data_IF_690949514921
#
_entry.id   IF_690949514921
#
_cell.length_a   1.000
_cell.length_b   1.000
_cell.length_c   1.000
_cell.angle_alpha   90.00
_cell.angle_beta   90.00
_cell.angle_gamma   90.00
#
_symmetry.space_group_name_H-M   'P 1'
#
loop_
_entity.id
_entity.type
_entity.pdbx_description
1 polymer ?
#
# COMPACT_ATOMS: atom_id res chain seq x y z
N UNK A 1 21.64 -12.53 0.53
CA UNK A 1 21.09 -11.05 1.00
C UNK A 1 21.53 -10.91 2.87
N UNK A 2 22.42 -10.14 2.58
CA UNK A 2 22.86 -10.59 4.57
C UNK A 2 21.86 -9.24 5.01
N UNK A 3 21.99 -9.21 6.16
CA UNK A 3 21.17 -8.07 6.86
C UNK A 3 21.49 -6.89 6.94
N UNK A 4 22.54 -6.27 6.59
CA UNK A 4 23.51 -5.49 6.29
C UNK A 4 22.98 -4.55 4.87
N UNK A 5 22.54 -5.62 3.59
CA UNK A 5 21.67 -4.93 2.50
C UNK A 5 20.44 -4.93 2.62
N UNK A 6 19.72 -5.41 3.70
CA UNK A 6 18.06 -5.36 3.60
C UNK A 6 18.22 -4.31 4.02
N UNK A 7 18.74 -3.32 5.88
CA UNK A 7 18.74 -2.08 6.17
C UNK A 7 18.92 -0.85 5.20
N UNK A 8 20.06 -1.23 4.45
CA UNK A 8 20.47 -0.70 3.40
C UNK A 8 19.34 -0.44 2.54
N UNK A 9 19.02 -1.36 1.59
CA UNK A 9 17.33 -1.25 0.74
C UNK A 9 16.70 0.03 1.27
N UNK A 10 16.49 -0.54 2.83
CA UNK A 10 15.48 0.30 3.47
C UNK A 10 15.25 1.77 3.50
N UNK A 11 16.78 1.91 3.94
CA UNK A 11 16.99 3.75 4.22
C UNK A 11 17.01 4.35 2.74
N UNK A 12 17.75 3.49 2.08
CA UNK A 12 17.16 4.07 0.53
C UNK A 12 15.84 4.20 0.05
N UNK A 13 14.94 3.55 -0.12
CA UNK A 13 13.52 3.70 -0.07
C UNK A 13 12.90 4.91 1.44
N UNK A 14 13.28 4.60 2.14
CA UNK A 14 12.64 5.84 2.64
C UNK A 14 13.10 6.95 2.49
N UNK A 15 14.61 7.70 2.00
CA UNK A 15 15.17 8.05 1.27
C UNK A 15 14.30 8.86 0.13
N UNK A 16 14.33 7.90 -0.78
CA UNK A 16 13.58 8.12 -2.39
C UNK A 16 12.00 8.93 -1.53
N UNK A 17 11.13 8.42 -0.70
CA UNK A 17 10.12 8.73 -0.66
C UNK A 17 10.05 10.50 0.33
N UNK A 18 11.19 10.52 1.05
CA UNK A 18 11.34 11.77 1.47
C UNK A 18 11.98 12.66 0.84
N UNK A 19 12.91 12.55 -0.44
CA UNK A 19 12.98 13.29 -1.37
C UNK A 19 11.97 13.74 -2.37
N UNK A 20 11.12 12.93 -2.94
CA UNK A 20 9.92 13.10 -3.94
C UNK A 20 9.27 13.89 -3.02
N UNK A 21 8.51 13.20 -1.73
CA UNK A 21 7.56 14.49 -0.72
C UNK A 21 7.93 15.63 -0.70
N UNK A 22 9.21 16.22 -0.29
CA UNK A 22 9.79 17.60 -0.69
C UNK A 22 9.55 18.17 -1.99
N UNK A 23 9.02 17.55 -2.81
CA UNK A 23 8.96 18.44 -4.21
C UNK A 23 7.47 17.94 -4.30
N UNK A 24 6.52 19.50 -4.95
CA UNK A 24 5.27 19.94 -4.94
C UNK A 24 4.62 18.80 -5.41
N UNK A 25 5.46 18.30 -6.64
CA UNK A 25 4.62 16.89 -7.84
C UNK A 25 4.56 15.96 -7.31
N UNK A 26 5.90 15.22 -6.07
CA UNK A 26 5.47 14.34 -5.79
C UNK A 26 6.60 13.21 -6.51
N UNK A 27 7.40 13.37 -7.69
CA UNK A 27 7.56 12.64 -8.65
C UNK A 27 9.22 12.18 -7.82
N UNK A 28 9.29 10.99 -8.37
CA UNK A 28 10.46 10.27 -7.56
C UNK A 28 11.91 10.99 -8.97
N UNK A 29 13.12 11.34 -8.03
CA UNK A 29 14.12 12.25 -9.02
C UNK A 29 14.71 11.16 -10.41
N UNK A 30 14.83 11.73 -11.13
CA UNK A 30 15.40 11.22 -12.39
C UNK A 30 17.01 10.66 -11.86
N UNK A 31 17.16 9.42 -11.49
CA UNK A 31 18.10 8.96 -10.83
C UNK A 31 19.75 9.27 -11.86
N UNK A 32 19.71 10.59 -11.38
CA UNK A 32 21.73 10.96 -11.74
C UNK A 32 22.83 10.62 -10.98
N UNK A 33 23.51 9.24 -11.60
CA UNK A 33 24.31 8.73 -10.93
C UNK A 33 24.49 7.75 -9.59
N UNK A 34 24.62 6.69 -9.84
CA UNK A 34 24.24 5.53 -8.68
C UNK A 34 24.80 6.27 -7.67
N UNK A 35 23.89 6.58 -6.85
CA UNK A 35 24.07 6.57 -5.19
C UNK A 35 24.67 5.33 -4.53
N UNK A 36 24.89 4.40 -4.97
CA UNK A 36 25.15 2.66 -4.13
C UNK A 36 26.25 1.88 -5.61
N UNK A 37 27.23 2.56 -6.11
CA UNK A 37 27.73 2.16 -7.28
C UNK A 37 28.72 1.41 -6.94
N UNK A 38 28.97 0.46 -5.87
CA UNK A 38 29.76 -0.19 -5.37
C UNK A 38 29.20 -1.78 -4.58
N UNK A 39 28.26 -2.23 -4.93
CA UNK A 39 27.69 -3.24 -4.06
C UNK A 39 26.68 -3.85 -5.00
N UNK A 40 27.63 -5.12 -5.48
CA UNK A 40 26.68 -6.68 -6.13
C UNK A 40 25.76 -6.87 -5.08
N UNK A 41 24.58 -7.24 -5.85
CA UNK A 41 23.86 -8.16 -5.53
C UNK A 41 22.59 -7.99 -4.62
N UNK A 42 21.68 -6.81 -5.09
CA UNK A 42 20.65 -6.75 -4.01
C UNK A 42 19.90 -5.50 -4.74
N UNK A 43 20.56 -4.60 -4.76
CA UNK A 43 20.03 -3.12 -5.08
C UNK A 43 20.20 -2.60 -7.07
N UNK A 44 20.63 -3.81 -7.59
CA UNK A 44 20.20 -3.67 -9.04
C UNK A 44 18.78 -2.89 -9.44
N UNK A 45 17.87 -3.35 -9.27
CA UNK A 45 16.26 -2.48 -9.25
C UNK A 45 15.98 -1.40 -8.92
N UNK A 46 17.16 -1.07 -8.29
CA UNK A 46 16.81 0.53 -7.53
C UNK A 46 17.62 1.48 -8.70
N UNK A 47 18.35 1.43 -9.49
CA UNK A 47 19.29 2.24 -10.73
C UNK A 47 18.23 3.12 -11.43
N UNK A 48 16.83 2.79 -11.49
CA UNK A 48 16.08 3.20 -12.03
C UNK A 48 14.99 3.79 -11.53
N UNK A 49 14.16 4.72 -11.91
CA UNK A 49 12.92 5.17 -11.93
C UNK A 49 11.17 4.27 -11.28
N UNK A 50 11.43 3.99 -12.23
CA UNK A 50 10.58 2.51 -12.58
C UNK A 50 10.78 1.26 -11.33
N UNK A 51 12.36 0.93 -11.28
CA UNK A 51 12.64 -0.02 -10.38
C UNK A 51 12.35 0.63 -8.78
N UNK A 52 12.45 1.70 -8.27
CA UNK A 52 12.17 2.29 -7.52
C UNK A 52 10.53 2.19 -6.83
N UNK A 53 9.96 2.57 -8.46
CA UNK A 53 8.89 2.37 -8.24
C UNK A 53 8.02 1.20 -7.93
N UNK A 54 8.42 0.11 -8.31
CA UNK A 54 8.43 -1.43 -8.31
C UNK A 54 8.74 -1.44 -6.85
N UNK A 55 10.02 -1.11 -6.37
CA UNK A 55 9.79 -1.71 -4.91
C UNK A 55 9.33 -0.89 -3.56
N UNK A 56 8.88 0.20 -3.91
CA UNK A 56 8.15 1.47 -3.16
C UNK A 56 6.27 0.36 -3.27
N UNK A 57 6.09 0.18 -4.40
CA UNK A 57 4.88 -0.65 -4.62
C UNK A 57 4.90 -2.27 -3.83
N UNK A 58 6.21 -3.02 -4.20
CA UNK A 58 6.20 -3.98 -3.23
C UNK A 58 6.61 -3.55 -1.92
N UNK A 59 6.34 -2.99 -1.20
CA UNK A 59 6.57 -1.95 0.10
C UNK A 59 5.06 -1.89 0.86
N UNK A 60 4.19 -1.36 -0.18
CA UNK A 60 3.14 -1.00 -0.38
C UNK A 60 1.79 -2.25 -0.18
N UNK A 61 2.51 -3.29 -1.23
CA UNK A 61 1.67 -4.46 -1.37
C UNK A 61 2.14 -5.20 0.46
N UNK A 62 3.22 -5.77 0.76
CA UNK A 62 3.48 -5.84 2.44
C UNK A 62 2.56 -4.97 2.94
N UNK A 63 2.40 -4.15 2.94
CA UNK A 63 1.24 -3.40 4.15
C UNK A 63 0.06 -3.50 4.05
N UNK A 64 -0.24 -3.66 2.90
CA UNK A 64 -1.50 -3.46 2.77
C UNK A 64 -2.30 -5.37 2.77
N UNK A 65 -1.56 -6.40 2.34
CA UNK A 65 -1.72 -7.72 2.22
C UNK A 65 -1.82 -7.66 4.18
N UNK A 66 -0.97 -7.49 4.97
CA UNK A 66 -1.42 -7.93 6.62
C UNK A 66 -2.65 -7.06 7.02
N UNK A 67 -3.01 -5.68 6.42
CA UNK A 67 -3.98 -5.37 6.96
C UNK A 67 -5.62 -5.60 6.51
N UNK A 68 -5.19 -5.89 5.24
CA UNK A 68 -6.53 -7.14 4.30
C UNK A 68 -6.77 -8.32 5.33
N UNK A 69 -5.56 -8.62 5.20
CA UNK A 69 -5.76 -10.05 6.49
C UNK A 69 -6.46 -10.27 7.78
N UNK A 70 -5.65 -8.93 8.45
CA UNK A 70 -6.43 -8.81 9.87
C UNK A 70 -7.97 -8.28 9.80
N UNK A 71 -8.60 -7.10 8.25
CA UNK A 71 -9.58 -6.90 8.26
C UNK A 71 -10.48 -7.98 7.69
N UNK A 72 -10.18 -9.07 7.57
CA UNK A 72 -10.74 -10.05 7.01
C UNK A 72 -11.22 -11.19 7.99
N UNK A 73 -10.20 -11.24 8.87
CA UNK A 73 -10.41 -12.87 9.96
C UNK A 73 -11.64 -11.47 11.16
N UNK A 74 -11.35 -10.31 11.22
CA UNK A 74 -12.56 -9.61 12.11
C UNK A 74 -13.68 -9.26 11.56
N UNK A 75 -14.08 -9.52 10.20
CA UNK A 75 -14.99 -9.31 9.33
C UNK A 75 -15.95 -10.76 9.33
N UNK A 76 -15.23 -11.81 9.37
CA UNK A 76 -15.03 -13.45 9.78
C UNK A 76 -16.08 -13.66 11.08
N UNK A 77 -15.33 -13.20 12.03
CA UNK A 77 -15.57 -12.75 13.29
C UNK A 77 -16.73 -12.56 13.77
N UNK A 78 -16.80 -10.85 13.18
CA UNK A 78 -18.27 -10.21 13.23
C UNK A 78 -19.66 -9.90 12.32
N UNK A 79 -19.49 -11.40 11.40
CA UNK A 79 -20.22 -11.34 9.94
C UNK A 79 -20.33 -10.25 9.39
N UNK A 80 -19.32 -9.51 9.07
CA UNK A 80 -19.00 -8.04 8.49
C UNK A 80 -19.11 -8.74 6.93
N UNK A 81 -19.27 -7.56 6.21
CA UNK A 81 -19.18 -7.48 4.43
C UNK A 81 -17.56 -7.37 4.23
N UNK A 82 -17.11 -8.25 3.27
CA UNK A 82 -16.24 -8.18 3.35
C UNK A 82 -15.51 -7.51 2.25
N UNK A 83 -15.99 -6.64 1.07
CA UNK A 83 -15.87 -5.88 0.31
C UNK A 83 -15.68 -4.34 1.42
N UNK A 84 -16.39 -3.91 2.07
CA UNK A 84 -16.55 -3.36 3.33
C UNK A 84 -15.23 -3.42 4.16
N UNK A 85 -14.68 -4.44 4.56
CA UNK A 85 -13.11 -5.14 5.04
C UNK A 85 -12.21 -4.41 4.42
N UNK A 86 -12.04 -4.70 3.34
CA UNK A 86 -11.10 -4.60 2.33
C UNK A 86 -11.22 -2.55 1.84
N UNK A 87 -12.27 -2.58 1.50
CA UNK A 87 -12.38 -0.92 1.16
C UNK A 87 -11.43 -0.39 2.37
N UNK A 88 -12.25 -0.14 3.80
CA UNK A 88 -11.66 0.11 5.10
C UNK A 88 -10.17 -0.08 5.35
N UNK A 89 -9.70 -1.54 4.78
CA UNK A 89 -8.16 -1.91 4.75
C UNK A 89 -7.27 -1.00 4.11
N UNK A 90 -7.67 -0.97 2.80
CA UNK A 90 -7.04 -0.23 1.69
C UNK A 90 -6.08 1.18 2.26
N UNK A 91 -7.95 1.99 2.23
CA UNK A 91 -8.09 3.31 3.31
C UNK A 91 -7.17 3.68 4.19
N UNK A 92 -6.92 2.92 5.59
CA UNK A 92 -6.56 3.11 6.50
C UNK A 92 -4.63 2.86 6.53
N UNK A 93 -4.26 1.97 5.36
CA UNK A 93 -2.85 1.63 4.83
C UNK A 93 -2.65 3.20 4.20
N UNK A 94 -3.24 3.66 3.66
CA UNK A 94 -3.57 4.86 2.44
C UNK A 94 -3.07 5.72 3.72
N UNK A 95 -3.80 6.04 4.90
CA UNK A 95 -3.69 7.05 6.05
C UNK A 95 -2.83 6.66 6.60
N UNK A 96 -2.10 5.78 6.73
CA UNK A 96 -1.02 5.43 7.60
C UNK A 96 0.28 6.09 7.19
N UNK A 97 0.33 5.34 6.01
CA UNK A 97 1.22 5.53 5.11
C UNK A 97 1.64 6.68 3.67
N UNK A 98 0.74 8.30 3.93
CA UNK A 98 0.32 8.94 3.04
C UNK A 98 1.80 9.75 2.18
N UNK A 99 2.71 9.72 2.90
CA UNK A 99 4.20 9.82 1.70
C UNK A 99 4.36 8.48 1.04
N UNK A 100 4.20 7.53 1.30
CA UNK A 100 3.96 6.04 0.18
C UNK A 100 3.29 6.34 -0.83
N UNK A 101 2.13 6.68 -0.36
CA UNK A 101 0.76 6.63 -1.43
C UNK A 101 0.96 7.62 -2.10
N UNK A 102 1.14 8.69 -1.68
CA UNK A 102 1.09 10.30 -2.93
C UNK A 102 2.49 9.95 -3.52
N UNK A 103 3.03 9.17 -3.73
CA UNK A 103 4.79 9.03 -4.70
C UNK A 103 4.21 7.74 -5.31
N UNK A 104 3.39 6.83 -4.95
CA UNK A 104 3.10 5.95 -6.01
C UNK A 104 1.70 6.20 -6.78
N UNK A 105 1.06 7.23 -6.01
CA UNK A 105 0.40 7.81 -6.89
C UNK A 105 0.55 8.85 -8.09
N UNK A 106 1.71 9.41 -7.89
CA UNK A 106 2.16 10.48 -8.64
C UNK A 106 3.48 9.66 -9.68
N UNK A 107 4.01 8.65 -9.66
CA UNK A 107 4.71 8.00 -10.25
C UNK A 107 4.65 6.38 -11.58
N UNK A 108 4.53 6.16 -12.38
CA UNK A 108 4.26 5.32 -13.07
C UNK A 108 4.51 3.64 -12.24
N UNK A 109 4.02 3.08 -12.06
CA UNK A 109 4.11 1.20 -11.30
C UNK A 109 4.06 0.79 -12.70
N UNK A 110 4.99 -0.40 -12.60
CA UNK A 110 4.98 -1.73 -13.97
C UNK A 110 3.92 -2.38 -13.94
N UNK A 111 3.29 -2.62 -14.87
CA UNK A 111 1.82 -3.09 -14.83
C UNK A 111 1.71 -4.59 -14.06
N UNK A 112 2.50 -5.44 -14.47
CA UNK A 112 2.82 -6.10 -13.52
C UNK A 112 2.40 -6.39 -12.04
N UNK A 113 2.98 -5.30 -11.67
CA UNK A 113 2.91 -4.99 -10.04
C UNK A 113 1.34 -4.79 -9.68
N UNK A 114 0.86 -3.58 -10.70
CA UNK A 114 -0.46 -3.17 -10.59
C UNK A 114 -1.41 -4.15 -10.59
N UNK A 115 -0.91 -5.35 -11.60
CA UNK A 115 -2.03 -6.24 -11.59
C UNK A 115 -2.22 -7.20 -10.42
N UNK A 116 -1.08 -8.00 -9.67
CA UNK A 116 -0.78 -8.22 -8.35
C UNK A 116 -1.60 -7.44 -7.47
N UNK A 117 -1.35 -6.25 -7.19
CA UNK A 117 -2.45 -5.56 -6.13
C UNK A 117 -3.93 -5.96 -6.77
N UNK A 118 -4.32 -5.66 -7.65
CA UNK A 118 -5.21 -6.10 -8.46
C UNK A 118 -6.06 -7.48 -8.27
N UNK A 119 -5.34 -8.28 -8.27
CA UNK A 119 -5.91 -9.82 -8.20
C UNK A 119 -6.35 -9.73 -6.60
N UNK A 120 -5.18 -9.17 -6.07
CA UNK A 120 -5.44 -9.55 -4.16
C UNK A 120 -6.66 -8.83 -3.94
N UNK A 121 -6.91 -7.76 -4.16
CA UNK A 121 -8.00 -6.72 -3.80
C UNK A 121 -9.34 -7.55 -4.40
N UNK A 122 -9.21 -8.13 -5.40
CA UNK A 122 -10.53 -9.07 -6.21
C UNK A 122 -10.68 -10.31 -5.56
N UNK A 123 -9.87 -11.03 -5.06
CA UNK A 123 -9.48 -12.06 -4.37
C UNK A 123 -10.30 -11.97 -3.09
N UNK A 124 -9.36 -10.89 -2.01
CA UNK A 124 -9.90 -10.50 -0.96
C UNK A 124 -11.40 -10.47 -0.70
N UNK A 125 -11.53 -9.40 -1.84
CA UNK A 125 -13.31 -9.17 -1.45
C UNK A 125 -13.93 -10.12 -1.85
N UNK A 126 -13.71 -11.10 -2.48
CA UNK A 126 -14.76 -12.10 -2.97
C UNK A 126 -15.56 -11.76 -3.66
N UNK A 127 -14.90 -10.71 -4.93
CA UNK A 127 -15.12 -10.26 -6.22
C UNK A 127 -14.76 -11.37 -7.34
N UNK A 128 -13.80 -12.31 -7.62
CA UNK A 128 -13.49 -13.13 -8.49
C UNK A 128 -13.44 -14.22 -7.02
N UNK A 129 -13.29 -15.69 -8.22
CA UNK A 129 -12.70 -16.74 -7.65
C UNK A 129 -10.84 -17.21 -8.17
N UNK A 130 -10.81 -18.34 -7.70
CA UNK A 130 -9.89 -19.01 -7.93
C UNK A 130 -9.62 -19.47 -9.39
N UNK A 131 -10.62 -19.88 -9.68
CA UNK A 131 -10.86 -20.80 -11.30
C UNK A 131 -11.36 -19.69 -11.97
N UNK A 132 -11.14 -18.46 -11.92
CA UNK A 132 -11.58 -17.15 -12.79
C UNK A 132 -10.28 -17.17 -13.82
N UNK A 133 -10.49 -16.42 -15.10
CA UNK A 133 -9.33 -16.23 -15.46
C UNK A 133 -8.68 -14.93 -15.32
N UNK A 134 -7.23 -14.97 -15.51
CA UNK A 134 -6.09 -14.26 -14.68
C UNK A 134 -6.78 -12.64 -14.99
N UNK A 135 -6.91 -12.11 -16.27
CA UNK A 135 -7.55 -11.29 -16.89
C UNK A 135 -8.71 -11.10 -16.16
N UNK A 136 -9.96 -11.57 -16.20
CA UNK A 136 -10.92 -11.08 -15.55
C UNK A 136 -10.85 -10.85 -14.12
N UNK A 137 -9.47 -11.63 -13.71
CA UNK A 137 -9.51 -11.14 -11.94
C UNK A 137 -9.10 -9.26 -11.73
N UNK A 138 -7.78 -9.69 -12.87
CA UNK A 138 -7.00 -8.21 -13.00
C UNK A 138 -8.08 -7.18 -13.21
N UNK A 139 -8.75 -7.40 -14.38
CA UNK A 139 -10.04 -6.23 -14.82
C UNK A 139 -11.17 -5.53 -13.64
N UNK A 140 -11.69 -6.88 -12.74
CA UNK A 140 -12.70 -6.99 -11.64
C UNK A 140 -11.74 -6.03 -10.33
N UNK A 141 -10.30 -6.16 -10.16
CA UNK A 141 -9.30 -5.85 -8.92
C UNK A 141 -9.02 -4.59 -9.88
N UNK A 142 -9.23 -4.09 -10.90
CA UNK A 142 -8.86 -2.85 -11.33
C UNK A 142 -10.02 -1.86 -11.17
N UNK A 143 -11.19 -2.17 -11.78
CA UNK A 143 -12.13 -1.61 -11.29
C UNK A 143 -12.52 -1.30 -10.00
N UNK A 144 -12.67 -2.47 -8.96
CA UNK A 144 -12.80 -2.60 -8.13
C UNK A 144 -11.68 -0.87 -6.80
N UNK A 145 -10.58 -1.27 -7.12
CA UNK A 145 -9.18 0.03 -6.52
C UNK A 145 -10.04 1.33 -7.06
N UNK A 146 -10.28 1.46 -8.51
CA UNK A 146 -10.97 2.37 -8.50
C UNK A 146 -12.35 2.95 -8.17
N UNK A 147 -12.96 1.80 -7.33
CA UNK A 147 -14.10 2.66 -6.61
C UNK A 147 -13.91 2.96 -5.29
N UNK A 148 -13.12 2.07 -5.07
CA UNK A 148 -12.01 2.57 -3.51
C UNK A 148 -11.42 3.36 -3.63
N UNK A 149 -10.85 4.36 -4.55
CA UNK A 149 -10.18 5.46 -4.65
C UNK A 149 -10.89 6.38 -4.79
N UNK A 150 -12.24 6.02 -5.30
CA UNK A 150 -13.23 7.58 -5.53
C UNK A 150 -14.48 7.11 -4.44
N UNK A 151 -14.20 6.40 -3.30
CA UNK A 151 -15.34 6.33 -2.62
C UNK A 151 -15.22 7.12 -1.68
N UNK A 152 -16.48 8.12 -0.88
CA UNK A 152 -16.28 9.17 0.11
C UNK A 152 -15.64 8.33 1.34
N UNK A 153 -14.42 8.38 2.15
CA UNK A 153 -13.74 7.94 3.32
C UNK A 153 -14.93 7.54 4.22
N UNK A 154 -15.13 6.39 4.36
CA UNK A 154 -16.09 5.72 5.76
C UNK A 154 -15.81 6.70 6.96
N UNK A 155 -16.63 7.05 6.99
CA UNK A 155 -16.67 8.14 8.18
C UNK A 155 -16.34 6.89 9.27
N UNK A 156 -15.28 7.19 10.17
CA UNK A 156 -14.95 6.09 11.31
C UNK A 156 -16.21 6.12 12.45
N UNK A 157 -17.01 4.82 13.11
CA UNK A 157 -17.56 5.33 13.84
C UNK A 157 -16.70 5.08 14.82
N UNK A 158 -16.96 6.48 15.84
CA UNK A 158 -16.21 6.93 16.89
C UNK A 158 -16.80 6.01 17.97
N UNK A 159 -16.51 4.93 18.44
CA UNK A 159 -16.14 4.44 19.52
C UNK A 159 -16.62 4.75 20.63
N UNK A 160 -18.18 4.87 21.50
CA UNK A 160 -18.60 5.62 22.32
C UNK A 160 -17.64 5.19 23.81
N UNK A 161 -16.67 4.31 23.73
CA UNK A 161 -15.49 3.79 24.76
C UNK A 161 -14.77 4.97 24.42
N UNK A 162 -14.47 5.58 23.24
CA UNK A 162 -13.16 6.70 23.33
C UNK A 162 -13.70 8.27 23.91
N UNK A 163 -14.94 8.46 24.08
CA UNK A 163 -15.43 9.61 24.14
C UNK A 163 -15.59 9.40 25.93
N UNK A 164 -15.52 7.97 26.56
CA UNK A 164 -15.49 7.72 28.06
C UNK A 164 -13.95 7.72 28.49
N UNK A 165 -13.23 6.66 27.73
CA UNK A 165 -12.00 7.36 28.21
C UNK A 165 -11.93 8.37 28.30
N UNK A 166 -11.90 9.11 27.06
CA UNK A 166 -11.17 10.89 27.24
C UNK A 166 -11.66 11.82 28.43
N UNK A 167 -13.17 11.32 28.83
CA UNK A 167 -13.56 11.67 30.06
C UNK A 167 -13.01 11.37 31.49
N UNK A 168 -12.54 10.15 31.76
CA UNK A 168 -11.71 9.77 32.65
C UNK A 168 -10.50 10.42 33.14
N UNK A 169 -10.04 10.55 31.70
CA UNK A 169 -8.52 11.28 31.35
C UNK A 169 -8.83 12.38 31.79
N UNK A 170 -9.29 13.22 31.86
CA UNK A 170 -9.85 14.99 32.51
C UNK A 170 -10.06 15.28 33.56
N UNK A 171 -10.27 13.84 34.85
CA UNK A 171 -10.98 14.31 35.96
C UNK A 171 -10.03 13.73 37.03
N UNK A 172 -8.41 13.14 36.23
CA UNK A 172 -7.70 13.39 37.30
C UNK A 172 -6.67 14.82 36.96
#
# INVERSE_FOLDING_TARGET
MSWEDFYRRRDALDAAVTAACARSDARLPAVAEDPLAGSSMGTEDLISTEGIAAALHYRWMLLLTSRVDLALLEAERTRGDRVEAVTSAWHRTAETEPALRRVLDANPVPEASLAREHRMLALAAGLAEDGDSEDDVDRIGATFLGLVRSAPKPATRRSPLSGLLRKLALTA
#
